data_IF_075298677892
#
_entry.id   IF_075298677892
#
_cell.length_a   1.000
_cell.length_b   1.000
_cell.length_c   1.000
_cell.angle_alpha   90.00
_cell.angle_beta   90.00
_cell.angle_gamma   90.00
#
_symmetry.space_group_name_H-M   'P 1'
#
loop_
_entity.id
_entity.type
_entity.pdbx_description
1 polymer ?
#
# COMPACT_ATOMS: atom_id res chain seq x y z
N UNK A 1 -0.15 -8.49 -25.75
CA UNK A 1 0.72 -7.92 -24.78
C UNK A 1 1.53 -6.81 -25.12
N UNK A 2 1.41 -5.44 -23.87
CA UNK A 2 2.23 -4.43 -24.34
C UNK A 2 3.03 -3.95 -22.63
N UNK A 3 4.60 -4.10 -23.09
CA UNK A 3 5.85 -3.88 -21.85
C UNK A 3 4.67 -2.57 -21.25
N UNK A 4 5.38 -2.36 -20.06
CA UNK A 4 4.99 -1.92 -18.99
C UNK A 4 5.97 0.07 -19.02
N UNK A 5 6.64 -0.23 -19.55
CA UNK A 5 7.94 0.51 -19.89
C UNK A 5 7.07 1.14 -21.14
N UNK A 6 6.64 0.42 -21.74
CA UNK A 6 6.08 1.19 -23.35
C UNK A 6 4.41 2.03 -22.77
N UNK A 7 3.83 2.23 -21.69
CA UNK A 7 2.93 2.26 -21.39
C UNK A 7 3.19 3.80 -20.28
N UNK A 8 3.90 3.57 -19.36
CA UNK A 8 4.21 4.28 -18.35
C UNK A 8 5.81 4.97 -18.52
N UNK A 9 6.63 4.41 -19.36
CA UNK A 9 7.85 4.59 -19.51
C UNK A 9 9.00 4.34 -18.33
N UNK A 10 9.99 5.24 -17.67
CA UNK A 10 10.97 4.71 -16.98
C UNK A 10 9.91 5.27 -15.52
N UNK A 11 10.16 4.42 -14.68
CA UNK A 11 9.62 4.99 -12.88
C UNK A 11 10.74 6.14 -12.75
N UNK A 12 10.01 7.13 -12.22
CA UNK A 12 10.52 8.89 -11.93
C UNK A 12 11.00 7.93 -10.47
N UNK A 13 12.26 8.63 -10.21
CA UNK A 13 12.58 8.25 -8.85
C UNK A 13 12.32 9.55 -8.00
N UNK A 14 11.47 9.49 -7.03
CA UNK A 14 11.11 10.79 -5.48
C UNK A 14 11.98 11.18 -5.36
N UNK A 15 11.89 12.03 -4.45
CA UNK A 15 12.32 13.21 -3.93
C UNK A 15 12.18 12.99 -1.92
N UNK A 16 13.71 13.34 -1.47
CA UNK A 16 13.59 12.73 0.09
C UNK A 16 13.78 14.85 0.64
N UNK A 17 15.01 15.41 0.08
CA UNK A 17 15.18 16.87 0.83
C UNK A 17 15.90 16.61 2.25
N UNK A 18 15.09 18.25 2.76
CA UNK A 18 16.00 17.39 4.45
C UNK A 18 14.75 17.52 5.55
N UNK A 19 14.89 17.80 6.61
CA UNK A 19 13.71 17.57 7.39
C UNK A 19 13.38 18.72 7.45
N UNK A 20 11.79 18.96 7.92
CA UNK A 20 10.83 20.45 7.75
C UNK A 20 10.91 20.64 9.46
N UNK A 21 11.70 21.61 10.30
CA UNK A 21 11.21 21.85 11.21
C UNK A 21 9.95 22.60 11.75
N UNK A 22 9.51 23.36 10.65
CA UNK A 22 8.56 24.42 10.91
C UNK A 22 7.12 23.73 10.09
N UNK A 23 7.24 22.70 8.94
CA UNK A 23 6.11 22.16 9.14
C UNK A 23 5.16 22.72 7.40
N UNK A 24 5.99 23.12 7.39
CA UNK A 24 5.88 24.38 5.59
C UNK A 24 6.19 23.77 4.79
N UNK A 25 6.92 22.61 4.87
CA UNK A 25 7.64 21.96 3.51
C UNK A 25 6.40 21.26 2.60
N UNK A 26 6.77 20.40 1.81
CA UNK A 26 6.21 19.61 0.92
C UNK A 26 5.48 18.07 1.55
N UNK A 27 4.65 17.67 1.53
CA UNK A 27 4.11 16.36 2.46
C UNK A 27 4.39 15.53 1.07
N UNK A 28 5.10 14.00 1.72
CA UNK A 28 6.17 13.25 0.75
C UNK A 28 5.72 11.89 1.33
N UNK A 29 4.84 10.98 0.22
CA UNK A 29 4.91 9.55 0.71
C UNK A 29 5.70 8.58 0.75
N UNK A 30 6.00 7.54 1.87
CA UNK A 30 7.21 6.89 1.72
C UNK A 30 6.20 5.55 2.04
N UNK A 31 6.99 4.37 1.87
CA UNK A 31 6.84 3.10 2.07
C UNK A 31 6.18 2.89 3.06
N UNK A 32 6.07 3.27 4.09
CA UNK A 32 5.19 3.37 5.32
C UNK A 32 3.73 3.88 5.37
N UNK A 33 3.40 4.53 4.11
CA UNK A 33 2.22 5.03 3.83
C UNK A 33 1.41 3.90 2.70
N UNK A 34 2.38 3.00 2.32
CA UNK A 34 1.53 2.07 1.63
C UNK A 34 0.83 0.67 2.48
N UNK A 35 0.13 0.80 2.21
CA UNK A 35 -1.28 -0.95 2.93
C UNK A 35 -1.21 -1.30 1.81
N UNK A 36 -1.67 -2.34 2.48
CA UNK A 36 -1.57 -3.97 1.97
C UNK A 36 -2.68 -4.17 0.78
N UNK A 37 -3.64 -3.47 0.91
CA UNK A 37 -4.70 -3.10 0.04
C UNK A 37 -4.38 -2.35 -1.21
N UNK A 38 -3.09 -1.96 -1.49
CA UNK A 38 -2.73 -0.85 -2.77
C UNK A 38 -2.86 0.56 -3.00
N UNK A 39 -3.74 1.08 -1.32
CA UNK A 39 -3.77 2.28 -1.31
C UNK A 39 -3.40 2.84 -0.36
N UNK A 40 -3.08 4.79 -0.48
CA UNK A 40 -2.49 5.23 0.55
C UNK A 40 -3.05 5.46 1.69
N UNK A 41 -2.19 4.93 3.33
CA UNK A 41 -2.87 5.59 4.10
C UNK A 41 -1.72 6.88 4.74
N UNK A 42 -2.69 8.03 4.54
CA UNK A 42 -2.16 9.45 4.78
C UNK A 42 -2.29 9.75 6.33
N UNK A 43 -2.37 8.68 6.90
CA UNK A 43 -1.64 8.78 8.59
C UNK A 43 -0.32 9.35 8.92
N UNK A 44 0.60 10.35 9.27
CA UNK A 44 2.00 10.30 9.65
C UNK A 44 2.35 10.71 8.28
N UNK A 45 1.49 11.16 7.42
CA UNK A 45 2.76 11.63 6.26
C UNK A 45 3.76 12.85 6.76
N UNK A 46 5.07 12.98 6.43
CA UNK A 46 6.03 13.88 6.69
C UNK A 46 6.17 14.76 5.93
N UNK A 47 6.27 15.97 6.49
CA UNK A 47 6.89 17.30 5.43
C UNK A 47 8.54 17.42 5.54
N UNK A 48 9.04 17.95 4.23
CA UNK A 48 10.42 17.88 3.51
C UNK A 48 10.79 19.34 3.13
N UNK A 49 11.21 19.56 3.52
CA UNK A 49 12.02 21.09 2.29
C UNK A 49 12.39 20.87 1.68
N UNK A 50 12.29 20.61 0.08
CA UNK A 50 12.62 20.16 -1.15
C UNK A 50 13.28 21.13 -2.18
N UNK A 51 14.91 21.32 -2.41
CA UNK A 51 15.66 22.42 -2.17
C UNK A 51 15.37 22.60 -3.87
N UNK A 52 15.34 21.26 -4.77
CA UNK A 52 16.10 21.24 -6.25
C UNK A 52 14.73 21.84 -7.26
N UNK A 53 14.99 22.52 -7.83
CA UNK A 53 13.98 23.44 -8.65
C UNK A 53 13.06 22.80 -9.67
N UNK A 54 13.68 21.88 -10.23
CA UNK A 54 13.12 20.96 -11.37
C UNK A 54 12.24 19.52 -10.51
N UNK A 55 10.92 20.04 -9.83
CA UNK A 55 10.64 18.50 -9.47
C UNK A 55 8.87 18.58 -9.76
N UNK A 56 8.46 19.63 -10.67
CA UNK A 56 7.17 19.63 -11.04
C UNK A 56 6.81 17.99 -11.80
N UNK A 57 7.20 17.46 -12.64
CA UNK A 57 6.98 16.02 -13.20
C UNK A 57 6.50 15.29 -11.75
N UNK A 58 6.98 15.24 -10.48
CA UNK A 58 7.29 14.93 -9.52
C UNK A 58 5.56 14.49 -8.72
N UNK A 59 5.33 15.78 -8.96
CA UNK A 59 4.13 15.90 -8.11
C UNK A 59 2.94 14.63 -8.20
N UNK A 60 2.25 14.27 -7.66
CA UNK A 60 1.42 12.94 -7.77
C UNK A 60 0.34 13.84 -8.28
N UNK A 61 -0.38 12.86 -8.99
CA UNK A 61 -1.62 13.09 -9.88
C UNK A 61 -2.38 12.02 -9.53
N UNK A 62 -3.89 12.34 -10.05
CA UNK A 62 -4.94 11.12 -9.48
C UNK A 62 -4.56 10.11 -10.86
N UNK A 63 -4.45 8.84 -10.42
CA UNK A 63 -4.07 7.94 -11.53
C UNK A 63 -2.60 7.18 -11.10
N UNK A 64 -2.04 7.78 -10.77
CA UNK A 64 -0.62 7.80 -10.55
C UNK A 64 -0.46 6.39 -9.83
N UNK A 65 0.58 5.62 -9.95
CA UNK A 65 1.20 4.21 -9.61
C UNK A 65 2.65 4.59 -8.87
N UNK A 66 2.39 4.59 -7.87
CA UNK A 66 3.65 4.25 -6.78
C UNK A 66 4.01 3.14 -6.27
N UNK A 67 5.09 2.70 -7.07
CA UNK A 67 6.03 1.68 -6.70
C UNK A 67 7.51 1.36 -5.55
N UNK A 68 7.42 0.70 -4.49
CA UNK A 68 7.77 0.27 -3.37
C UNK A 68 9.51 -0.20 -4.35
N UNK A 69 10.85 0.70 -4.43
CA UNK A 69 12.35 0.58 -4.91
C UNK A 69 12.72 -0.48 -3.63
N UNK A 70 12.92 -0.44 -2.63
CA UNK A 70 13.40 -0.47 -1.61
C UNK A 70 12.89 -0.23 -0.18
N UNK A 71 13.13 -1.20 0.56
CA UNK A 71 12.68 -1.73 1.90
C UNK A 71 11.70 -3.33 1.83
N UNK A 72 11.54 -4.15 1.37
CA UNK A 72 11.17 -5.26 1.19
C UNK A 72 11.92 -6.44 2.39
N UNK A 73 11.02 -7.87 2.33
CA UNK A 73 11.93 -8.47 3.29
C UNK A 73 11.51 -10.02 2.71
N UNK A 74 12.48 -10.86 3.34
CA UNK A 74 11.81 -12.38 2.93
C UNK A 74 10.29 -12.58 3.32
N UNK A 75 9.92 -11.66 4.37
CA UNK A 75 8.56 -11.69 4.43
C UNK A 75 7.38 -11.17 3.49
N UNK A 76 7.92 -10.23 2.96
CA UNK A 76 7.07 -9.07 2.47
C UNK A 76 8.31 -9.04 1.26
N UNK A 77 7.63 -9.27 0.05
CA UNK A 77 8.98 -8.73 -1.11
C UNK A 77 8.93 -7.31 -1.34
N UNK A 78 9.71 -7.09 -1.80
CA UNK A 78 9.97 -5.41 -2.58
C UNK A 78 9.18 -5.14 -3.56
N UNK A 79 8.54 -4.32 -3.96
CA UNK A 79 8.15 -4.09 -5.23
C UNK A 79 6.19 -3.94 -4.78
N UNK A 80 6.05 -3.75 -3.81
CA UNK A 80 4.86 -3.06 -3.52
C UNK A 80 4.26 -1.84 -4.47
N UNK A 81 3.03 -1.88 -4.75
CA UNK A 81 2.58 -0.77 -5.74
C UNK A 81 1.11 -0.15 -4.50
N UNK A 82 0.99 0.59 -4.80
CA UNK A 82 -0.19 1.94 -4.04
C UNK A 82 -0.84 2.70 -5.73
N UNK A 83 -2.41 2.71 -5.79
CA UNK A 83 -3.03 3.89 -6.37
C UNK A 83 -2.74 5.16 -5.64
N UNK A 84 -2.70 6.12 -6.23
CA UNK A 84 -2.81 7.65 -6.18
C UNK A 84 -4.14 7.77 -6.25
N UNK A 85 -4.97 8.29 -5.74
CA UNK A 85 -6.19 9.03 -5.57
C UNK A 85 -6.77 10.61 -4.78
N UNK A 86 -5.58 10.98 -4.40
CA UNK A 86 -5.42 12.06 -3.59
C UNK A 86 -5.65 13.38 -4.43
N UNK A 87 -5.43 14.52 -3.46
CA UNK A 87 -5.52 15.42 -4.48
C UNK A 87 -3.90 15.74 -5.17
N UNK A 88 -4.30 16.40 -5.96
CA UNK A 88 -3.31 16.53 -7.63
C UNK A 88 -2.04 17.77 -6.93
N UNK A 89 -1.11 17.27 -7.43
CA UNK A 89 -0.15 18.49 -6.82
C UNK A 89 0.48 18.84 -5.34
N UNK A 90 -0.38 18.22 -5.02
CA UNK A 90 0.18 18.18 -2.95
C UNK A 90 1.08 17.66 -2.88
N UNK A 91 0.93 15.94 -3.57
CA UNK A 91 2.14 15.49 -2.73
C UNK A 91 3.76 14.99 -3.56
N UNK A 92 4.33 14.29 -2.79
CA UNK A 92 5.85 14.22 -3.46
C UNK A 92 5.51 12.66 -3.20
N UNK A 93 6.91 11.72 -3.62
CA UNK A 93 7.04 10.26 -2.81
C UNK A 93 8.20 10.55 -2.65
N UNK A 94 9.04 9.64 -1.96
CA UNK A 94 10.66 9.46 -1.38
C UNK A 94 11.49 8.66 -2.53
N UNK A 95 12.68 8.84 -2.27
CA UNK A 95 13.77 7.89 -3.16
C UNK A 95 13.38 6.33 -3.03
N UNK A 96 13.06 5.77 -2.23
CA UNK A 96 12.55 4.48 -2.07
C UNK A 96 11.78 4.10 -2.44
N UNK A 97 10.57 4.66 -3.50
CA UNK A 97 9.64 4.62 -3.91
C UNK A 97 10.04 5.03 -5.65
N UNK A 98 9.30 4.61 -6.67
CA UNK A 98 9.19 5.09 -7.62
C UNK A 98 7.36 5.67 -8.57
N UNK A 99 7.76 6.01 -9.39
CA UNK A 99 6.40 6.74 -9.84
C UNK A 99 6.21 6.10 -11.33
N UNK A 100 5.14 5.49 -10.96
CA UNK A 100 4.50 5.13 -12.51
C UNK A 100 2.89 5.81 -13.08
N UNK A 101 3.54 6.80 -14.39
CA UNK A 101 2.48 7.47 -14.69
C UNK A 101 1.97 7.02 -16.20
N UNK A 102 0.50 6.32 -16.16
CA UNK A 102 0.38 6.16 -17.77
C UNK A 102 0.41 7.55 -18.41
N UNK A 103 1.19 7.28 -19.67
CA UNK A 103 0.86 8.57 -20.62
C UNK A 103 0.20 8.51 -21.25
N UNK A 104 -0.51 7.44 -21.93
CA UNK A 104 -2.02 7.80 -22.76
C UNK A 104 -3.18 7.18 -22.33
N UNK A 105 -3.87 7.90 -21.50
CA UNK A 105 -4.96 7.45 -20.76
C UNK A 105 -6.12 7.23 -21.64
N UNK A 106 -6.18 7.40 -23.15
CA UNK A 106 -6.96 7.06 -24.22
C UNK A 106 -7.25 5.11 -24.38
N UNK A 107 -5.48 5.31 -24.19
CA UNK A 107 -5.43 3.77 -24.56
C UNK A 107 -5.33 2.53 -23.69
N UNK A 108 -5.17 3.42 -22.29
CA UNK A 108 -4.77 2.47 -20.98
C UNK A 108 -5.49 3.32 -19.61
N UNK A 109 -6.31 2.64 -19.15
CA UNK A 109 -7.18 3.36 -17.71
C UNK A 109 -6.44 3.02 -16.66
N UNK A 110 -5.91 4.28 -15.99
CA UNK A 110 -4.43 3.37 -14.91
C UNK A 110 -5.53 2.80 -13.98
N UNK A 111 -6.13 2.85 -13.65
CA UNK A 111 -6.48 1.67 -12.68
C UNK A 111 -6.60 0.07 -12.94
N UNK A 112 -6.90 -0.08 -14.37
CA UNK A 112 -6.21 -1.25 -14.76
C UNK A 112 -4.88 -1.61 -14.60
N UNK A 113 -4.06 -1.32 -15.13
CA UNK A 113 -2.41 -0.60 -15.13
C UNK A 113 -1.95 -0.88 -13.56
N UNK A 114 -2.99 -0.29 -12.68
CA UNK A 114 -2.21 -0.84 -11.24
C UNK A 114 -2.93 -1.98 -10.73
N UNK A 115 -3.80 -2.68 -11.33
CA UNK A 115 -4.55 -4.02 -10.72
C UNK A 115 -3.47 -5.20 -11.13
N UNK A 116 -3.19 -4.70 -12.41
CA UNK A 116 -2.73 -5.54 -13.10
C UNK A 116 -0.68 -5.69 -12.38
N UNK A 117 -0.61 -4.95 -12.18
CA UNK A 117 0.70 -4.66 -11.10
C UNK A 117 0.52 -4.92 -9.38
N UNK A 118 -0.63 -4.84 -8.77
CA UNK A 118 -0.43 -5.49 -7.91
C UNK A 118 -1.01 -6.78 -7.92
N UNK A 119 -1.76 -7.28 -8.96
CA UNK A 119 -1.99 -8.84 -8.87
C UNK A 119 -0.52 -9.47 -9.23
N UNK A 120 0.29 -9.18 -9.99
CA UNK A 120 1.93 -9.36 -10.04
C UNK A 120 2.24 -9.28 -9.21
N UNK A 121 1.94 -8.66 -8.12
CA UNK A 121 3.19 -8.31 -6.92
C UNK A 121 2.53 -9.36 -6.01
N UNK A 122 0.94 -9.54 -5.70
CA UNK A 122 0.26 -10.74 -4.86
C UNK A 122 0.93 -11.76 -5.35
N UNK A 123 1.35 -12.04 -6.02
CA UNK A 123 1.52 -13.45 -6.70
C UNK A 123 2.72 -13.69 -6.50
N UNK A 124 4.29 -12.88 -6.14
CA UNK A 124 5.43 -12.94 -5.76
C UNK A 124 5.74 -12.56 -7.57
N UNK A 125 5.58 -11.97 -8.10
CA UNK A 125 6.01 -11.88 -9.77
C UNK A 125 7.11 -10.59 -9.12
N UNK A 126 7.53 -10.02 -9.06
CA UNK A 126 8.58 -9.12 -8.39
C UNK A 126 9.67 -9.58 -8.03
N UNK A 127 9.69 -10.93 -7.14
CA UNK A 127 10.68 -11.72 -6.49
C UNK A 127 12.34 -11.99 -7.80
N UNK A 128 11.88 -12.35 -8.79
CA UNK A 128 12.88 -12.29 -9.93
C UNK A 128 13.57 -11.44 -10.17
N UNK A 129 12.72 -10.32 -9.82
CA UNK A 129 13.40 -8.92 -9.79
C UNK A 129 14.04 -7.99 -9.01
N UNK A 130 14.51 -8.81 -7.55
CA UNK A 130 14.73 -8.76 -6.10
C UNK A 130 16.45 -8.74 -6.08
N UNK A 131 17.31 -7.89 -5.88
CA UNK A 131 18.24 -7.76 -5.15
C UNK A 131 18.74 -7.53 -3.49
N UNK A 132 19.09 -8.49 -3.33
CA UNK A 132 19.45 -9.09 -1.65
C UNK A 132 21.03 -8.25 -1.11
N UNK A 133 20.98 -7.47 -1.07
CA UNK A 133 22.24 -6.93 -0.35
C UNK A 133 22.16 -6.66 1.14
N UNK A 134 23.07 -6.83 1.57
CA UNK A 134 23.28 -6.51 3.10
C UNK A 134 21.83 -6.41 3.72
N UNK A 135 20.60 -7.57 3.57
CA UNK A 135 19.52 -7.36 4.54
C UNK A 135 18.37 -6.38 3.82
N UNK A 136 18.42 -5.49 3.06
CA UNK A 136 18.03 -4.68 2.54
C UNK A 136 17.64 -5.13 1.05
N UNK A 137 16.17 -5.34 0.53
CA UNK A 137 15.52 -5.56 -0.37
C UNK A 137 15.38 -4.87 -1.54
N UNK A 138 16.01 -4.69 -2.47
CA UNK A 138 16.46 -3.80 -3.74
C UNK A 138 15.15 -4.18 -5.09
N UNK A 139 14.07 -3.65 -5.35
CA UNK A 139 13.73 -4.09 -6.89
C UNK A 139 14.84 -3.18 -7.99
N UNK A 140 14.90 -4.23 -8.21
CA UNK A 140 15.43 -3.54 -10.50
C UNK A 140 14.24 -3.28 -11.21
N UNK A 141 14.01 -2.54 -10.75
CA UNK A 141 13.00 -1.27 -11.08
C UNK A 141 13.07 -1.80 -12.88
N UNK A 142 14.01 -0.92 -13.11
CA UNK A 142 14.28 -1.12 -14.73
C UNK A 142 14.27 -2.34 -15.90
N UNK A 143 14.84 -2.87 -14.95
CA UNK A 143 14.35 -4.59 -15.33
C UNK A 143 13.05 -5.07 -15.25
N UNK A 144 12.21 -4.71 -14.33
CA UNK A 144 11.07 -5.05 -14.03
C UNK A 144 9.98 -4.25 -15.14
N UNK A 145 10.12 -2.83 -15.49
CA UNK A 145 9.08 -2.53 -15.94
C UNK A 145 9.76 -2.47 -17.38
N UNK A 146 11.00 -2.93 -17.97
CA UNK A 146 11.45 -3.71 -19.50
C UNK A 146 10.88 -4.54 -19.81
N UNK A 147 10.73 -5.49 -18.62
CA UNK A 147 10.03 -6.95 -18.88
C UNK A 147 9.03 -7.32 -18.59
N UNK A 148 8.07 -6.83 -17.44
CA UNK A 148 6.68 -6.72 -17.35
C UNK A 148 5.50 -6.35 -18.90
N UNK A 149 4.97 -6.97 -18.44
CA UNK A 149 4.20 -7.28 -19.79
C UNK A 149 2.66 -6.94 -19.30
N UNK A 150 1.32 -6.35 -19.53
CA UNK A 150 0.31 -5.75 -19.60
C UNK A 150 -0.40 -6.74 -20.83
N UNK A 151 -1.50 -7.16 -20.20
CA UNK A 151 -2.93 -7.69 -21.22
C UNK A 151 -3.53 -6.80 -21.91
N UNK A 152 -3.32 -6.44 -23.24
CA UNK A 152 -3.90 -5.31 -24.16
C UNK A 152 -5.17 -5.60 -24.28
N UNK A 153 -6.30 -5.28 -23.69
CA UNK A 153 -7.60 -4.79 -24.29
C UNK A 153 -8.54 -3.90 -24.53
N UNK A 154 -9.63 -3.75 -25.36
CA UNK A 154 -9.98 -2.25 -25.25
C UNK A 154 -10.27 -1.47 -23.89
N UNK A 155 -10.28 -0.07 -24.19
CA UNK A 155 -10.25 0.63 -22.99
C UNK A 155 -11.32 0.46 -22.26
N UNK A 156 -12.83 0.45 -23.01
CA UNK A 156 -14.24 0.20 -22.21
C UNK A 156 -14.26 -0.89 -21.41
N UNK A 157 -13.38 -2.62 -21.61
CA UNK A 157 -13.20 -3.25 -21.20
C UNK A 157 -12.32 -3.03 -20.16
N UNK A 158 -11.60 -2.43 -20.01
CA UNK A 158 -10.91 -2.50 -18.72
C UNK A 158 -11.50 -1.11 -17.49
N UNK A 159 -12.18 -0.79 -18.33
CA UNK A 159 -13.03 0.16 -17.11
C UNK A 159 -13.73 -0.70 -16.51
N UNK A 160 -14.49 -1.34 -17.27
CA UNK A 160 -15.45 -2.79 -16.90
C UNK A 160 -15.12 -3.43 -15.67
N UNK A 161 -13.40 -3.74 -16.19
CA UNK A 161 -13.14 -4.92 -15.09
C UNK A 161 -12.92 -4.09 -13.95
N UNK A 162 -11.97 -3.13 -14.39
CA UNK A 162 -11.74 -2.51 -12.67
C UNK A 162 -12.94 -1.85 -12.13
N UNK A 163 -13.93 -1.91 -12.76
CA UNK A 163 -15.31 -0.93 -11.66
C UNK A 163 -15.66 -2.26 -11.20
N UNK A 164 -15.96 -3.25 -11.68
CA UNK A 164 -16.09 -5.09 -10.53
C UNK A 164 -15.28 -5.16 -9.43
N UNK A 165 -14.03 -5.18 -9.61
CA UNK A 165 -12.95 -5.23 -8.94
C UNK A 165 -12.61 -4.25 -7.56
N UNK A 166 -13.21 -3.15 -7.77
CA UNK A 166 -13.55 -2.17 -6.98
C UNK A 166 -14.91 -2.43 -6.03
N UNK A 167 -16.21 -2.86 -6.90
CA UNK A 167 -17.00 -3.15 -5.95
C UNK A 167 -16.91 -4.15 -5.05
N UNK A 168 -15.81 -5.45 -5.54
CA UNK A 168 -15.79 -6.71 -4.90
C UNK A 168 -14.38 -6.46 -3.34
N UNK A 169 -13.30 -5.25 -3.71
CA UNK A 169 -12.83 -4.97 -2.81
C UNK A 169 -13.42 -4.00 -1.80
N UNK A 170 -14.69 -3.21 -2.24
CA UNK A 170 -15.18 -2.18 -1.31
C UNK A 170 -15.84 -3.52 -0.62
N UNK A 171 -16.48 -4.74 -1.08
CA UNK A 171 -17.12 -5.53 -0.11
C UNK A 171 -16.45 -6.91 0.82
N UNK A 172 -15.04 -6.82 0.56
CA UNK A 172 -14.04 -7.41 1.25
C UNK A 172 -13.68 -6.31 2.16
N UNK A 173 -13.94 -5.00 2.07
CA UNK A 173 -13.35 -4.33 3.55
C UNK A 173 -14.35 -3.74 3.99
N UNK A 174 -15.58 -3.68 3.84
CA UNK A 174 -16.85 -3.91 4.54
C UNK A 174 -16.80 -4.70 5.57
N UNK A 175 -16.86 -6.52 4.89
CA UNK A 175 -16.65 -7.50 6.07
C UNK A 175 -15.78 -7.42 7.27
N UNK A 176 -14.40 -7.05 6.43
CA UNK A 176 -13.27 -7.49 7.44
C UNK A 176 -13.75 -5.84 8.44
N UNK A 177 -14.05 -5.16 8.02
CA UNK A 177 -15.29 -3.81 9.00
C UNK A 177 -15.67 -4.29 10.33
N UNK A 178 -16.69 -5.25 9.30
CA UNK A 178 -17.81 -6.04 10.20
C UNK A 178 -17.22 -6.70 11.55
N UNK A 179 -16.41 -7.96 10.90
CA UNK A 179 -15.52 -8.82 11.59
C UNK A 179 -14.54 -8.01 12.97
N UNK A 180 -14.22 -6.56 12.08
CA UNK A 180 -13.23 -6.44 13.45
C UNK A 180 -14.11 -5.92 14.34
N UNK A 181 -15.54 -4.76 14.34
CA UNK A 181 -16.34 -4.65 15.07
C UNK A 181 -17.17 -5.33 15.97
N UNK A 182 -17.31 -6.77 15.63
CA UNK A 182 -17.78 -7.91 16.31
C UNK A 182 -16.90 -8.60 17.43
N UNK A 183 -15.04 -8.56 16.87
CA UNK A 183 -14.41 -8.54 17.84
C UNK A 183 -14.66 -7.54 19.05
N UNK A 184 -13.99 -6.69 18.73
CA UNK A 184 -14.77 -5.78 19.69
C UNK A 184 -15.18 -5.37 20.59
N UNK A 185 -17.03 -5.77 20.16
CA UNK A 185 -17.78 -6.40 21.08
C UNK A 185 -17.80 -7.74 22.20
N UNK A 186 -16.90 -8.74 21.55
CA UNK A 186 -16.95 -9.84 22.27
C UNK A 186 -16.11 -9.83 23.20
N UNK A 187 -14.88 -9.16 22.83
CA UNK A 187 -13.75 -9.24 23.99
C UNK A 187 -14.14 -9.10 25.20
N UNK A 188 -15.14 -7.35 25.47
CA UNK A 188 -15.22 -7.44 26.85
C UNK A 188 -15.99 -8.17 27.30
N UNK A 189 -16.70 -8.87 27.42
CA UNK A 189 -17.56 -10.21 27.55
C UNK A 189 -17.07 -11.38 28.21
N UNK A 190 -15.86 -11.72 27.16
CA UNK A 190 -15.29 -12.21 27.74
C UNK A 190 -14.54 -12.29 28.70
N UNK A 191 -13.81 -11.20 28.39
CA UNK A 191 -12.95 -10.57 29.87
C UNK A 191 -13.89 -10.43 31.68
N UNK A 192 -14.91 -9.65 31.59
CA UNK A 192 -15.99 -10.13 32.49
C UNK A 192 -16.44 -11.39 32.20
N UNK A 193 -16.68 -12.36 31.59
CA UNK A 193 -17.16 -13.73 31.83
C UNK A 193 -16.25 -14.26 32.83
N UNK A 194 -14.50 -14.14 32.01
CA UNK A 194 -13.06 -14.49 33.04
C UNK A 194 -12.81 -14.55 34.35
N UNK A 195 -13.27 -12.93 34.41
CA UNK A 195 -13.15 -12.06 35.74
C UNK A 195 -14.01 -13.20 37.04
N UNK A 196 -15.10 -12.75 36.54
CA UNK A 196 -16.23 -13.55 37.33
C UNK A 196 -15.96 -15.07 37.59
N UNK A 197 -15.34 -15.78 36.50
CA UNK A 197 -14.89 -17.56 36.88
C UNK A 197 -14.21 -17.45 37.57
N UNK A 198 -13.12 -16.67 37.60
CA UNK A 198 -12.19 -16.53 38.45
C UNK A 198 -12.43 -16.24 40.06
N UNK A 199 -13.35 -15.73 40.61
CA UNK A 199 -13.85 -14.77 41.51
C UNK A 199 -14.61 -16.05 42.03
N UNK A 200 -15.62 -16.49 41.18
CA UNK A 200 -16.01 -17.75 41.83
C UNK A 200 -15.33 -19.10 42.01
N UNK A 201 -14.26 -19.61 41.60
CA UNK A 201 -13.48 -20.22 42.16
C UNK A 201 -12.88 -20.04 43.32
N UNK A 202 -12.08 -18.79 43.63
CA UNK A 202 -11.95 -17.89 44.38
C UNK A 202 -12.75 -17.98 46.07
N UNK A 203 -13.88 -17.92 45.51
CA UNK A 203 -14.89 -17.72 46.76
C UNK A 203 -15.28 -19.16 47.17
N UNK A 204 -15.25 -20.19 46.24
CA UNK A 204 -15.99 -22.03 46.36
C UNK A 204 -14.17 -22.31 46.59
N UNK A 205 -13.29 -21.85 46.54
CA UNK A 205 -12.19 -22.13 47.59
C UNK A 205 -12.41 -21.74 49.39
N UNK A 206 -11.92 -20.84 49.37
CA UNK A 206 -12.32 -20.17 51.09
C UNK A 206 -13.81 -20.64 51.43
N UNK A 207 -14.63 -20.98 50.83
CA UNK A 207 -15.87 -21.58 51.41
C UNK A 207 -15.67 -23.72 52.17
N UNK A 208 -14.59 -24.13 51.39
CA UNK A 208 -13.98 -25.15 51.47
C UNK A 208 -12.93 -25.20 52.62
N UNK A 209 -12.09 -24.17 52.80
CA UNK A 209 -11.46 -24.02 54.16
C UNK A 209 -11.53 -23.56 55.26
N UNK A 210 -12.89 -22.80 55.47
CA UNK A 210 -14.31 -23.34 56.16
C UNK A 210 -14.54 -23.67 57.11
N UNK A 211 -14.76 -24.97 56.85
CA UNK A 211 -15.20 -26.38 57.11
C UNK A 211 -14.59 -27.15 57.60
N UNK A 212 -13.29 -27.21 58.07
CA UNK A 212 -12.92 -27.85 58.68
C UNK A 212 -11.66 -27.06 60.28
#
# INVERSE_FOLDING_TARGET
>A
MTKLKDITGKALSGEWGTDDETGVGIPVLRTTNFTNEGIVNYENVVTRIITKKDISEKYLQSGDIIIEKSGGSDKQPVGRVIYFDGPENTYLFNNFTGLLRVRDKNEWFPRYVFYSLFANYKKGGTRPFENKTTGLHNLKTDDYVSRYEITEIPLNKQVAICAQLDQILKVINLRRKEISNLDDLIKPDLSRCLVIRKLIQRDGLKSRFQKN
#
